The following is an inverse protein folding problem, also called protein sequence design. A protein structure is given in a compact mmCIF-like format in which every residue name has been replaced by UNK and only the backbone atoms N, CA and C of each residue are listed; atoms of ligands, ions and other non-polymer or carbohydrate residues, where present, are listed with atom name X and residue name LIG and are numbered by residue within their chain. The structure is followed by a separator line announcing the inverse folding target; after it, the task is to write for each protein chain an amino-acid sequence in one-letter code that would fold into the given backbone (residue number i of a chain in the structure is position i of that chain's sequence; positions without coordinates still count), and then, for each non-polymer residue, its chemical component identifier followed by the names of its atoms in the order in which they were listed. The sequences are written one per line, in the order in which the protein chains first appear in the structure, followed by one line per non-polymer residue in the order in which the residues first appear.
data_IF_575149514634
#
_entry.id   IF_575149514634
#
_cell.length_a   1.000
_cell.length_b   1.000
_cell.length_c   1.000
_cell.angle_alpha   90.00
_cell.angle_beta   90.00
_cell.angle_gamma   90.00
#
_symmetry.space_group_name_H-M   'P 1'
#
loop_
_entity.id
_entity.type
_entity.pdbx_description
1 polymer ?
#
# COMPACT_ATOMS: atom_id res chain seq x y z
N UNK A 1 16.00 -16.55 11.85
CA UNK A 1 15.84 -15.18 12.07
C UNK A 1 15.71 -14.32 10.29
N UNK A 2 14.60 -14.17 10.27
CA UNK A 2 14.67 -13.22 8.92
C UNK A 2 14.76 -11.77 8.84
N UNK A 3 15.83 -11.56 7.89
CA UNK A 3 16.50 -10.64 8.28
C UNK A 3 15.69 -9.73 6.80
N UNK A 4 14.71 -10.25 6.95
CA UNK A 4 13.60 -9.15 5.86
C UNK A 4 12.55 -8.61 6.14
N UNK A 5 12.50 -9.03 7.69
CA UNK A 5 11.44 -8.42 8.34
C UNK A 5 11.63 -6.99 8.72
N UNK A 6 10.97 -6.06 8.26
CA UNK A 6 11.15 -4.69 8.28
C UNK A 6 9.87 -3.76 9.79
N UNK A 7 10.80 -3.78 10.58
CA UNK A 7 10.42 -2.81 11.93
C UNK A 7 10.66 -1.24 11.83
N UNK A 8 11.46 -1.07 10.97
CA UNK A 8 11.73 -0.13 11.17
C UNK A 8 11.45 1.19 9.94
N UNK A 9 10.70 1.69 9.41
CA UNK A 9 10.28 2.22 8.69
C UNK A 9 9.50 3.98 8.95
N UNK A 10 9.43 4.64 7.88
CA UNK A 10 8.46 6.26 8.20
C UNK A 10 7.45 5.85 7.18
N UNK A 11 6.24 6.20 7.89
CA UNK A 11 5.15 6.27 7.16
C UNK A 11 4.83 7.91 6.62
N UNK A 12 4.41 8.30 5.91
CA UNK A 12 3.87 9.30 5.14
C UNK A 12 2.58 9.69 4.46
N UNK A 13 2.15 10.81 4.81
CA UNK A 13 0.63 10.85 3.64
C UNK A 13 0.55 12.55 3.43
N UNK A 14 0.81 12.23 1.91
CA UNK A 14 0.57 13.67 1.43
C UNK A 14 -0.50 13.19 -0.16
N UNK A 15 -0.86 14.27 0.21
CA UNK A 15 -1.66 14.19 -0.87
C UNK A 15 -2.47 12.72 -1.98
N UNK A 16 -3.31 12.05 -0.76
CA UNK A 16 -3.67 10.61 -1.07
C UNK A 16 -2.92 9.64 -0.97
N UNK A 17 -1.67 9.70 -0.93
CA UNK A 17 -0.40 8.74 -0.92
C UNK A 17 0.15 8.63 0.40
N UNK A 18 0.01 7.31 0.84
CA UNK A 18 0.57 6.65 2.02
C UNK A 18 2.01 5.77 1.41
N UNK A 19 2.78 6.74 2.10
CA UNK A 19 4.32 5.96 1.93
C UNK A 19 4.87 5.30 2.65
N UNK A 20 5.72 3.62 2.64
CA UNK A 20 6.27 3.34 3.88
C UNK A 20 7.80 3.72 3.03
N UNK A 21 8.39 4.32 4.40
CA UNK A 21 9.49 4.75 3.34
C UNK A 21 11.02 4.40 4.85
N UNK A 22 11.92 3.93 4.15
CA UNK A 22 13.24 3.59 4.91
C UNK A 22 13.84 4.85 4.44
N UNK A 23 15.15 4.26 5.24
CA UNK A 23 16.65 5.97 4.99
C UNK A 23 16.65 5.98 3.69
N UNK A 24 17.18 4.93 2.79
CA UNK A 24 17.50 4.92 1.79
C UNK A 24 16.50 4.32 0.68
N UNK A 25 14.95 3.76 1.24
CA UNK A 25 14.36 3.38 -0.36
C UNK A 25 13.06 3.28 0.50
N UNK A 26 11.94 3.15 -0.65
CA UNK A 26 10.74 3.25 -0.71
C UNK A 26 10.36 1.79 -0.79
N UNK A 27 9.87 1.10 0.59
CA UNK A 27 8.92 0.20 1.00
C UNK A 27 8.13 -0.33 -0.05
N UNK A 28 7.25 0.95 -0.01
CA UNK A 28 5.59 0.45 -0.49
C UNK A 28 4.94 1.96 -0.41
N UNK A 29 3.65 1.99 -1.05
CA UNK A 29 3.06 3.62 -1.21
C UNK A 29 1.63 3.20 -2.13
N UNK A 30 0.53 3.00 -1.43
CA UNK A 30 -0.44 3.20 -1.88
C UNK A 30 -1.24 4.72 -2.25
N UNK A 31 -2.22 4.71 -3.37
CA UNK A 31 -2.31 6.51 -3.75
C UNK A 31 -3.86 5.81 -4.00
N UNK A 32 -4.71 6.58 -3.41
CA UNK A 32 -6.17 6.82 -3.35
C UNK A 32 -7.17 7.85 -3.58
N UNK A 33 -7.80 8.14 -3.38
CA UNK A 33 -9.12 9.13 -3.47
C UNK A 33 -9.62 9.56 -2.20
N UNK A 34 -10.53 10.28 -1.70
CA UNK A 34 -11.63 10.17 -0.52
C UNK A 34 -13.06 9.50 -1.20
N UNK A 35 -12.99 8.83 -1.91
CA UNK A 35 -14.03 7.42 -1.98
C UNK A 35 -14.06 6.75 -1.72
N UNK A 36 -12.56 6.37 -1.65
CA UNK A 36 -12.31 4.68 -1.12
C UNK A 36 -11.82 4.11 -2.20
N UNK A 37 -11.57 4.96 -3.46
CA UNK A 37 -10.96 4.23 -4.37
C UNK A 37 -9.15 4.11 -4.62
N UNK A 38 -9.03 2.97 -4.72
CA UNK A 38 -7.14 2.72 -4.67
C UNK A 38 -7.06 3.22 -6.26
N UNK A 39 -6.21 3.79 -6.40
CA UNK A 39 -5.55 3.77 -7.91
C UNK A 39 -4.13 3.35 -8.08
N UNK A 40 -3.39 3.12 -6.98
CA UNK A 40 -2.40 2.73 -6.97
C UNK A 40 -1.92 1.62 -6.07
N UNK A 41 -1.19 0.49 -5.98
CA UNK A 41 -0.45 -0.07 -4.80
C UNK A 41 0.60 -0.27 -5.46
N UNK A 42 2.06 -0.20 -4.57
CA UNK A 42 3.06 -0.91 -4.72
C UNK A 42 3.86 -1.29 -3.47
N UNK A 43 4.48 -2.67 -3.68
CA UNK A 43 5.17 -3.03 -2.70
C UNK A 43 6.68 -3.48 -3.31
N UNK A 44 7.90 -2.94 -2.94
CA UNK A 44 9.20 -2.88 -3.24
C UNK A 44 9.39 -4.47 -3.16
N UNK A 45 9.85 -5.59 -4.40
CA UNK A 45 10.13 -6.70 -4.39
C UNK A 45 10.79 -7.64 -3.16
N UNK A 46 11.93 -6.55 -2.99
CA UNK A 46 12.55 -6.68 -1.42
C UNK A 46 11.98 -7.18 -0.12
N UNK A 47 10.69 -6.13 -0.15
CA UNK A 47 9.77 -6.50 0.99
C UNK A 47 8.74 -7.20 0.88
N UNK A 48 8.42 -8.00 0.13
CA UNK A 48 7.19 -8.36 -0.13
C UNK A 48 6.77 -9.30 1.16
N UNK A 49 5.79 -10.35 1.12
CA UNK A 49 5.70 -10.84 1.59
C UNK A 49 5.48 -10.73 3.30
N UNK A 50 5.59 -9.68 3.94
CA UNK A 50 5.16 -8.96 5.35
C UNK A 50 3.98 -8.45 5.53
N UNK A 51 2.99 -8.45 4.34
CA UNK A 51 2.19 -8.06 4.90
C UNK A 51 1.98 -6.50 4.60
N UNK A 52 3.03 -6.07 3.78
CA UNK A 52 3.14 -4.53 4.11
C UNK A 52 1.80 -4.11 3.04
N UNK A 53 1.05 -4.63 1.82
CA UNK A 53 0.13 -4.49 1.35
C UNK A 53 -0.89 -4.40 1.93
N UNK A 54 -1.56 -5.27 2.81
CA UNK A 54 -2.71 -5.58 3.38
C UNK A 54 -2.35 -4.29 4.63
N UNK A 55 -0.88 -3.95 5.31
CA UNK A 55 -0.93 -2.80 6.05
C UNK A 55 -1.01 -1.36 5.38
N UNK A 56 -1.03 -1.22 4.30
CA UNK A 56 -1.27 0.00 3.40
C UNK A 56 -2.66 0.19 3.32
N UNK A 57 -3.32 -0.88 2.92
CA UNK A 57 -5.15 -1.15 2.90
C UNK A 57 -5.71 -0.56 3.84
N UNK A 58 -5.16 -1.11 4.86
CA UNK A 58 -5.81 -1.05 6.65
C UNK A 58 -5.58 0.33 6.33
N UNK A 59 -4.39 1.40 6.52
CA UNK A 59 -4.43 2.58 6.90
C UNK A 59 -5.37 3.35 5.98
N UNK A 60 -5.42 2.80 4.80
CA UNK A 60 -5.95 3.69 3.95
C UNK A 60 -7.43 3.51 4.55
N UNK A 61 -8.12 2.39 4.75
CA UNK A 61 -9.48 2.37 5.21
C UNK A 61 -9.84 2.68 6.47
N UNK A 62 -8.94 3.18 7.24
CA UNK A 62 -8.89 3.94 8.25
C UNK A 62 -8.85 5.54 7.97
N UNK A 63 -7.91 5.78 6.69
CA UNK A 63 -8.01 7.39 6.75
C UNK A 63 -8.93 7.46 6.01
N UNK A 64 -10.10 6.84 5.36
CA UNK A 64 -10.76 7.03 4.58
C UNK A 64 -12.42 7.48 5.08
N UNK A 65 -12.51 5.86 5.91
CA UNK A 65 -13.31 5.63 6.73
C UNK A 65 -14.48 4.71 5.65
N UNK A 66 -13.97 4.17 4.90
CA UNK A 66 -14.71 3.95 3.70
C UNK A 66 -14.18 2.52 3.40
N UNK A 67 -14.68 1.11 2.52
CA UNK A 67 -14.71 -0.07 1.73
C UNK A 67 -13.90 0.65 0.90
N UNK A 68 -12.83 -0.28 0.93
CA UNK A 68 -11.58 0.44 -0.60
C UNK A 68 -12.04 -0.59 -1.96
N UNK A 69 -12.29 0.00 -2.88
CA UNK A 69 -12.11 -0.46 -4.19
C UNK A 69 -11.15 -0.22 -5.03
N UNK A 70 -10.78 -1.11 -5.83
CA UNK A 70 -9.77 -0.79 -7.18
C UNK A 70 -10.44 -0.08 -8.24
N UNK A 71 -9.47 1.41 -8.81
CA UNK A 71 -10.02 2.24 -9.67
C UNK A 71 -9.41 1.53 -10.81
N UNK A 72 -10.07 1.31 -12.13
CA UNK A 72 -9.39 0.69 -13.38
C UNK A 72 -8.47 1.66 -14.14
N UNK A 73 -7.94 1.23 -14.72
CA UNK A 73 -7.23 0.30 -14.67
C UNK A 73 -5.98 0.31 -13.26
N UNK A 74 -5.90 -0.35 -12.78
CA UNK A 74 -5.40 -0.67 -11.42
C UNK A 74 -4.20 -1.43 -11.16
N UNK A 75 -3.01 -0.95 -10.53
CA UNK A 75 -1.88 -2.03 -11.47
C UNK A 75 -1.56 -3.44 -10.63
N UNK A 76 -0.93 -4.34 -11.35
CA UNK A 76 -0.55 -5.82 -11.12
C UNK A 76 -1.22 -5.86 -9.51
N UNK A 77 -0.26 -5.20 -8.56
CA UNK A 77 -0.48 -6.21 -7.44
C UNK A 77 -1.40 -5.39 -6.81
N UNK A 78 -2.53 -4.46 -7.27
CA UNK A 78 -3.75 -4.15 -6.99
C UNK A 78 -4.82 -5.11 -7.02
N UNK A 79 -4.54 -5.77 -8.27
CA UNK A 79 -5.23 -6.77 -8.97
C UNK A 79 -5.71 -8.07 -7.97
N UNK A 80 -4.17 -8.44 -7.58
CA UNK A 80 -3.69 -9.61 -6.93
C UNK A 80 -4.49 -9.53 -5.78
N UNK A 81 -4.15 -7.92 -4.66
CA UNK A 81 -4.85 -8.09 -3.94
C UNK A 81 -6.40 -8.09 -3.40
N UNK A 82 -7.05 -7.27 -4.34
CA UNK A 82 -8.30 -7.34 -4.71
C UNK A 82 -9.07 -8.48 -5.66
N UNK A 83 -8.64 -9.56 -5.76
CA UNK A 83 -8.76 -10.94 -6.65
C UNK A 83 -10.15 -10.65 -7.50
N UNK A 84 -9.24 -9.62 -8.64
CA UNK A 84 -9.81 -8.76 -9.73
C UNK A 84 -9.24 -9.75 -11.20
N UNK A 85 -10.06 -10.30 -11.38
CA UNK A 85 -9.50 -11.53 -13.05
C UNK A 85 -9.67 -10.87 -14.14
#
# INVERSE_FOLDING_TARGET
MTDNLISNYNISEIDGVITFKNKNTTIGFIRFNNKGEVEYIFVNPAFRKQGLAKKLLKLTKERTGKDLIPQQPISPLGKKLFNIT
#
